data_IF_915893935537
#
_entry.id   IF_915893935537
#
_cell.length_a   1.000
_cell.length_b   1.000
_cell.length_c   1.000
_cell.angle_alpha   90.00
_cell.angle_beta   90.00
_cell.angle_gamma   90.00
#
_symmetry.space_group_name_H-M   'P 1'
#
loop_
_entity.id
_entity.type
_entity.pdbx_description
1 polymer ?
#
# COMPACT_ATOMS: atom_id res chain seq x y z
N UNK A 1 -16.42 0.94 -22.30
CA UNK A 1 -16.70 0.80 -20.90
C UNK A 1 -15.74 0.25 -20.19
N UNK A 2 -14.80 -0.83 -20.74
CA UNK A 2 -13.02 -1.62 -20.29
C UNK A 2 -12.44 -0.44 -20.06
N UNK A 3 -11.93 0.50 -20.89
CA UNK A 3 -11.24 1.61 -20.22
C UNK A 3 -11.24 2.60 -19.18
N UNK A 4 -12.74 2.56 -18.67
CA UNK A 4 -12.98 3.42 -17.54
C UNK A 4 -12.89 2.66 -16.39
N UNK A 5 -12.95 0.96 -16.00
CA UNK A 5 -12.59 0.24 -15.38
C UNK A 5 -11.66 -0.01 -14.90
N UNK A 6 -10.32 0.18 -15.82
CA UNK A 6 -9.17 0.25 -15.67
C UNK A 6 -8.00 1.05 -15.07
N UNK A 7 -8.81 2.85 -15.54
CA UNK A 7 -8.24 3.75 -14.97
C UNK A 7 -8.82 4.18 -13.83
N UNK A 8 -10.28 3.59 -13.20
CA UNK A 8 -10.55 3.70 -11.79
C UNK A 8 -10.01 2.46 -10.89
N UNK A 9 -9.61 1.25 -11.58
CA UNK A 9 -8.82 0.69 -10.57
C UNK A 9 -7.46 0.72 -10.17
N UNK A 10 -6.57 1.24 -11.57
CA UNK A 10 -5.20 2.29 -10.82
C UNK A 10 -5.56 3.41 -10.09
N UNK A 11 -6.32 4.45 -9.94
CA UNK A 11 -6.48 5.36 -9.13
C UNK A 11 -6.75 4.34 -7.66
N UNK A 12 -7.57 3.55 -7.45
CA UNK A 12 -7.72 2.54 -6.44
C UNK A 12 -6.27 2.25 -6.13
N UNK A 13 -5.76 1.80 -6.43
CA UNK A 13 -4.17 1.27 -6.07
C UNK A 13 -3.57 2.02 -5.94
N UNK A 14 -3.23 3.35 -6.33
CA UNK A 14 -2.47 4.18 -6.37
C UNK A 14 -2.71 5.16 -4.74
N UNK A 15 -4.28 5.02 -4.60
CA UNK A 15 -4.76 5.69 -3.08
C UNK A 15 -4.36 4.23 -1.99
N UNK A 16 -4.80 3.62 -2.56
CA UNK A 16 -4.84 2.68 -1.18
C UNK A 16 -3.07 2.54 -1.31
N UNK A 17 -2.23 2.30 -1.46
CA UNK A 17 -0.64 2.04 -1.72
C UNK A 17 -0.29 3.58 -1.17
N UNK A 18 -0.53 4.81 -1.32
CA UNK A 18 0.02 6.15 -0.99
C UNK A 18 -1.07 6.22 0.95
N UNK A 19 -1.85 5.44 1.13
CA UNK A 19 -2.49 5.55 2.61
C UNK A 19 -1.99 4.39 3.44
N UNK A 20 -1.62 3.34 2.28
CA UNK A 20 -0.68 2.03 3.47
C UNK A 20 0.67 2.55 3.84
N UNK A 21 1.40 3.40 2.87
CA UNK A 21 2.56 3.68 3.19
C UNK A 21 2.74 4.81 3.97
N UNK A 22 1.69 5.60 3.96
CA UNK A 22 1.57 6.94 4.82
C UNK A 22 1.62 6.28 6.44
N UNK A 23 0.46 5.09 6.18
CA UNK A 23 0.08 4.27 7.75
C UNK A 23 1.77 3.84 8.52
N UNK A 24 2.34 3.26 7.53
CA UNK A 24 3.73 2.70 7.95
C UNK A 24 4.29 3.71 8.32
N UNK A 25 4.87 4.63 7.65
CA UNK A 25 5.28 5.65 7.86
C UNK A 25 5.08 6.28 9.50
N UNK A 26 3.86 6.56 9.67
CA UNK A 26 3.27 6.85 10.89
C UNK A 26 4.24 6.15 12.04
N UNK A 27 3.31 4.56 11.77
CA UNK A 27 4.18 3.74 12.83
C UNK A 27 5.24 3.45 12.63
N UNK A 28 6.40 3.41 12.17
CA UNK A 28 7.56 3.10 12.22
C UNK A 28 8.27 4.29 13.21
N UNK A 29 7.67 5.82 11.90
CA UNK A 29 8.36 7.06 12.42
C UNK A 29 7.82 7.84 13.58
N UNK A 30 6.55 7.88 14.54
CA UNK A 30 6.06 8.61 15.25
C UNK A 30 5.43 7.49 16.03
N UNK A 31 4.77 6.14 16.05
CA UNK A 31 4.48 5.76 16.71
C UNK A 31 5.69 4.76 18.03
N UNK A 32 6.74 3.90 16.91
CA UNK A 32 7.70 3.62 17.82
C UNK A 32 8.51 4.41 18.30
N UNK A 33 8.93 5.76 17.72
CA UNK A 33 9.70 6.57 19.01
C UNK A 33 8.71 6.85 20.25
N UNK A 34 8.00 7.13 20.03
CA UNK A 34 6.82 7.72 21.08
C UNK A 34 6.60 6.58 22.24
N UNK A 35 6.84 5.05 21.64
CA UNK A 35 6.84 3.87 22.48
C UNK A 35 7.86 3.93 23.37
N UNK A 36 9.09 4.11 22.56
CA UNK A 36 10.50 3.85 23.45
C UNK A 36 10.66 4.97 24.04
N UNK A 37 10.33 6.56 23.38
CA UNK A 37 10.76 7.53 24.32
C UNK A 37 9.85 7.86 25.54
N UNK A 38 8.70 8.07 25.30
CA UNK A 38 7.81 8.50 26.11
C UNK A 38 7.10 7.19 26.60
N UNK A 39 7.13 5.93 26.63
CA UNK A 39 7.03 4.67 27.55
C UNK A 39 5.45 4.56 27.14
N UNK A 40 4.38 5.28 25.58
CA UNK A 40 3.23 5.27 25.52
C UNK A 40 2.74 3.96 24.35
N UNK A 41 3.13 3.20 24.43
CA UNK A 41 2.48 1.70 23.99
C UNK A 41 1.16 2.32 22.44
N UNK A 42 0.24 2.65 23.29
CA UNK A 42 -1.05 2.86 22.74
C UNK A 42 -0.83 3.85 21.31
N UNK A 43 -0.36 4.23 20.88
CA UNK A 43 -0.10 4.84 19.32
C UNK A 43 0.33 3.29 18.59
N UNK A 44 1.62 2.76 18.73
CA UNK A 44 1.95 1.71 18.27
C UNK A 44 0.49 0.42 18.25
N UNK A 45 -0.38 0.55 18.77
CA UNK A 45 -1.37 -0.25 18.95
C UNK A 45 -2.68 0.02 17.99
N UNK A 46 -2.81 1.53 18.00
CA UNK A 46 -3.75 2.11 16.95
C UNK A 46 -3.37 2.56 15.91
N UNK A 47 -1.73 2.97 15.62
CA UNK A 47 -1.58 3.23 14.22
C UNK A 47 -1.36 1.60 13.48
N UNK A 48 -1.00 0.55 14.24
CA UNK A 48 -0.64 -0.62 13.64
C UNK A 48 -2.43 -1.41 13.42
N UNK A 49 -3.14 -1.27 13.92
CA UNK A 49 -4.61 -1.71 13.43
C UNK A 49 -5.09 -1.40 12.47
N UNK A 50 -4.28 0.06 12.26
CA UNK A 50 -5.08 1.32 11.75
C UNK A 50 -4.09 0.70 9.98
N UNK A 51 -2.56 0.78 10.09
CA UNK A 51 -2.09 -0.09 9.17
C UNK A 51 -2.19 -1.17 8.76
N UNK A 52 -2.57 -2.44 9.51
CA UNK A 52 -3.28 -3.91 9.21
C UNK A 52 -4.66 -3.83 8.11
N UNK A 53 -5.59 -2.89 8.90
CA UNK A 53 -6.74 -2.67 7.70
C UNK A 53 -6.04 -2.15 6.76
N UNK A 54 -5.57 -1.37 6.43
CA UNK A 54 -5.12 -0.58 5.33
C UNK A 54 -4.52 -1.48 4.20
N UNK A 55 -3.34 -2.11 4.48
CA UNK A 55 -2.83 -3.05 4.01
C UNK A 55 -3.76 -4.74 3.29
N UNK A 56 -4.48 -4.79 4.23
CA UNK A 56 -5.34 -6.08 3.89
C UNK A 56 -6.08 -5.41 2.36
N UNK A 57 -7.18 -3.89 2.44
CA UNK A 57 -7.34 -2.96 1.56
C UNK A 57 -6.69 -3.24 0.53
N UNK A 58 -5.20 -2.92 0.68
CA UNK A 58 -4.54 -2.42 -0.85
C UNK A 58 -4.08 -4.25 -1.17
N UNK A 59 -4.08 -4.98 -0.50
CA UNK A 59 -4.27 -6.40 -1.48
C UNK A 59 -5.13 -6.61 -1.77
N UNK A 60 -6.10 -6.61 -1.32
CA UNK A 60 -7.50 -6.44 -2.12
C UNK A 60 -8.15 -5.71 -3.81
N UNK A 61 -7.40 -4.49 -3.63
CA UNK A 61 -7.07 -3.84 -4.60
C UNK A 61 -6.35 -4.23 -5.28
N UNK A 62 -4.96 -4.24 -4.90
CA UNK A 62 -4.12 -5.35 -6.15
C UNK A 62 -4.11 -6.09 -6.72
N UNK A 63 -4.95 -7.88 -6.13
CA UNK A 63 -5.63 -8.61 -6.93
C UNK A 63 -6.80 -8.30 -7.78
N UNK A 64 -7.67 -7.39 -7.42
CA UNK A 64 -8.45 -6.33 -8.75
C UNK A 64 -7.36 -5.82 -9.70
N UNK A 65 -6.36 -5.10 -9.34
CA UNK A 65 -5.98 -4.27 -10.67
C UNK A 65 -5.46 -5.00 -11.53
N UNK A 66 -4.44 -6.19 -10.63
CA UNK A 66 -3.69 -7.39 -11.62
C UNK A 66 -4.70 -8.42 -12.53
N UNK A 67 -5.90 -8.66 -11.75
CA UNK A 67 -7.02 -9.51 -13.11
C UNK A 67 -7.22 -8.20 -13.91
N UNK A 68 -7.52 -6.99 -13.68
CA UNK A 68 -8.12 -6.39 -14.59
C UNK A 68 -7.61 -5.87 -15.95
N UNK A 69 -5.60 -5.98 -15.21
CA UNK A 69 -4.74 -5.66 -16.58
C UNK A 69 -4.07 -6.79 -16.62
N UNK A 70 -4.38 -8.17 -16.29
CA UNK A 70 -3.96 -9.32 -16.79
C UNK A 70 -2.18 -9.44 -16.22
N UNK A 71 -2.28 -9.02 -14.94
CA UNK A 71 -0.75 -8.85 -14.89
C UNK A 71 -0.06 -10.41 -14.64
N UNK A 72 1.08 -10.96 -14.52
CA UNK A 72 1.69 -11.71 -14.42
C UNK A 72 1.85 -11.90 -12.62
N UNK A 73 1.48 -13.34 -11.96
CA UNK A 73 1.98 -13.62 -10.63
C UNK A 73 3.61 -13.00 -10.55
N UNK A 74 4.98 -12.90 -11.12
CA UNK A 74 5.58 -11.95 -10.78
C UNK A 74 5.33 -10.66 -10.58
N UNK A 75 4.69 -9.65 -11.25
CA UNK A 75 4.31 -8.47 -10.71
C UNK A 75 3.20 -8.03 -9.64
N UNK A 76 2.48 -8.93 -9.43
CA UNK A 76 1.59 -9.52 -8.21
C UNK A 76 2.93 -9.15 -6.96
N UNK A 77 3.85 -10.56 -6.80
CA UNK A 77 4.39 -10.47 -5.81
C UNK A 77 5.20 -9.02 -6.02
N UNK A 78 6.21 -8.55 -7.19
CA UNK A 78 6.60 -7.14 -6.59
C UNK A 78 5.91 -6.55 -6.00
N UNK A 79 4.70 -6.16 -6.63
CA UNK A 79 3.66 -5.09 -5.88
C UNK A 79 3.32 -5.23 -4.42
N UNK A 80 3.05 -6.67 -3.83
CA UNK A 80 2.90 -7.43 -2.81
C UNK A 80 4.43 -6.75 -1.54
N UNK A 81 5.84 -7.36 -2.31
CA UNK A 81 6.79 -6.81 -1.39
C UNK A 81 7.21 -5.52 -1.30
N UNK A 82 7.14 -4.67 -2.15
CA UNK A 82 7.07 -3.35 -2.50
C UNK A 82 5.85 -2.56 -1.04
N UNK A 83 5.00 -3.33 -1.22
CA UNK A 83 4.33 -2.71 0.44
C UNK A 83 4.65 -3.42 1.51
N UNK A 84 5.26 -4.09 1.11
CA UNK A 84 6.14 -4.30 2.80
C UNK A 84 7.24 -3.24 3.17
N UNK A 85 7.47 -2.35 2.21
CA UNK A 85 8.57 -1.00 1.76
C UNK A 85 7.73 -0.16 2.28
N UNK A 86 8.23 0.87 3.54
CA UNK A 86 7.01 2.23 3.47
C UNK A 86 7.24 3.19 2.37
N UNK A 87 8.08 2.86 1.42
CA UNK A 87 8.41 3.44 0.01
C UNK A 87 7.97 2.69 -1.47
N UNK A 88 7.26 1.60 -1.03
CA UNK A 88 7.15 0.59 -2.04
C UNK A 88 5.72 0.99 -3.06
N UNK A 89 4.89 1.69 -2.66
CA UNK A 89 3.81 2.36 -3.18
C UNK A 89 4.32 3.07 -4.25
N UNK A 90 5.28 3.92 -3.98
CA UNK A 90 6.28 5.20 -5.14
C UNK A 90 6.70 4.36 -6.23
N UNK A 91 7.22 2.91 -5.92
CA UNK A 91 8.17 2.04 -6.48
C UNK A 91 6.70 1.64 -8.05
N UNK A 92 5.74 1.21 -7.19
CA UNK A 92 5.08 0.36 -8.33
C UNK A 92 3.97 1.66 -9.24
N UNK A 93 4.12 2.85 -8.57
CA UNK A 93 3.60 3.93 -9.24
C UNK A 93 4.24 4.05 -10.61
N UNK A 94 5.57 4.29 -10.69
CA UNK A 94 6.87 4.15 -11.02
C UNK A 94 6.73 3.21 -12.57
N UNK A 95 6.75 1.75 -11.58
CA UNK A 95 6.67 0.27 -12.54
C UNK A 95 5.35 0.63 -13.73
N UNK A 96 4.38 1.42 -13.30
CA UNK A 96 2.95 1.26 -14.16
C UNK A 96 3.26 2.45 -15.17
N UNK A 97 3.70 3.68 -14.53
CA UNK A 97 3.70 4.64 -15.90
C UNK A 97 4.62 4.32 -16.83
N UNK A 98 5.52 3.25 -16.97
CA UNK A 98 6.06 2.74 -17.79
C UNK A 98 5.39 2.17 -19.05
N UNK A 99 4.75 1.59 -17.98
CA UNK A 99 3.53 0.34 -19.16
C UNK A 99 2.32 0.83 -20.21
N UNK A 100 2.13 3.06 -19.90
CA UNK A 100 1.15 3.22 -20.90
C UNK A 100 1.60 3.47 -22.22
#
# INVERSE_FOLDING_TARGET
>A
MQQQTKTTAFRKLQLTGYAEGISYILLLGIAMPLKYMAGIPEFVRVTGMIHGILFLLYIVVLINAAIAYRWSIKKIAIGFIASLIPFGPFYLDKMLHVEK
#
